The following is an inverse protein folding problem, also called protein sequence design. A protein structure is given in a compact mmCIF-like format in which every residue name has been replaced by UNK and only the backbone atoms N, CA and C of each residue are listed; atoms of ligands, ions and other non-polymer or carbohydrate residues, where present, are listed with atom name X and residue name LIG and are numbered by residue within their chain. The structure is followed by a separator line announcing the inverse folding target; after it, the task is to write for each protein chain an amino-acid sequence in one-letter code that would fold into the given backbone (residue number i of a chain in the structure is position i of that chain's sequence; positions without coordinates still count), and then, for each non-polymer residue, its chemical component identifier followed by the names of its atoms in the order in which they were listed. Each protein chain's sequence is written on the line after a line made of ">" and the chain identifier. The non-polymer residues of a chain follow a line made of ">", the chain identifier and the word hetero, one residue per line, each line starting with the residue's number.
data_IF_511131844916
#
_entry.id   IF_511131844916
#
_cell.length_a   1.000
_cell.length_b   1.000
_cell.length_c   1.000
_cell.angle_alpha   90.00
_cell.angle_beta   90.00
_cell.angle_gamma   90.00
#
_symmetry.space_group_name_H-M   'P 1'
#
loop_
_entity.id
_entity.type
_entity.pdbx_description
1 polymer ?
#
# COMPACT_ATOMS: atom_id res chain seq x y z
N UNK A 1 -10.38 -14.12 -11.62
CA UNK A 1 -11.69 -14.84 -10.48
C UNK A 1 -11.64 -13.51 -9.34
N UNK A 2 -12.70 -13.22 -9.33
CA UNK A 2 -13.12 -11.68 -9.12
C UNK A 2 -13.45 -11.75 -7.59
N UNK A 3 -12.23 -10.55 -7.20
CA UNK A 3 -11.96 -10.59 -5.37
C UNK A 3 -13.03 -9.19 -5.50
N UNK A 4 -14.16 -9.56 -4.58
CA UNK A 4 -15.58 -8.36 -3.84
C UNK A 4 -14.50 -7.55 -2.80
N UNK A 5 -14.51 -6.40 -2.98
CA UNK A 5 -14.20 -5.47 -2.15
C UNK A 5 -14.77 -5.34 -0.56
N UNK A 6 -14.46 -5.39 0.04
CA UNK A 6 -15.23 -5.85 1.59
C UNK A 6 -15.14 -3.70 2.01
N UNK A 7 -15.70 -3.14 2.50
CA UNK A 7 -16.21 -1.88 3.07
C UNK A 7 -15.54 -1.76 4.20
N UNK A 8 -14.13 -0.97 4.12
CA UNK A 8 -13.92 -0.10 5.48
C UNK A 8 -13.01 0.85 5.17
N UNK A 9 -12.79 2.35 5.86
CA UNK A 9 -11.79 2.89 5.83
C UNK A 9 -10.35 3.20 5.09
N UNK A 10 -11.17 3.88 4.13
CA UNK A 10 -9.59 4.91 3.33
C UNK A 10 -10.30 5.72 2.52
N UNK A 11 -11.28 6.55 2.95
CA UNK A 11 -11.60 7.61 2.21
C UNK A 11 -11.32 8.52 1.76
N UNK A 12 -9.82 9.22 1.73
CA UNK A 12 -9.29 10.07 1.48
C UNK A 12 -7.95 10.48 -0.10
N UNK A 13 -7.45 9.26 0.26
CA UNK A 13 -6.63 8.80 -1.36
C UNK A 13 -7.64 7.99 -2.29
N UNK A 14 -8.21 7.33 -1.79
CA UNK A 14 -9.93 6.41 -3.32
C UNK A 14 -10.13 7.94 -3.73
N UNK A 15 -10.51 9.14 -3.10
CA UNK A 15 -11.27 10.61 -3.66
C UNK A 15 -10.42 10.91 -4.44
N UNK A 16 -9.07 10.83 -4.04
CA UNK A 16 -7.79 12.19 -5.11
C UNK A 16 -7.84 11.25 -6.12
N UNK A 17 -7.71 9.90 -6.23
CA UNK A 17 -7.13 9.29 -7.13
C UNK A 17 -8.54 8.89 -8.50
N UNK A 18 -9.65 8.54 -7.47
CA UNK A 18 -10.65 8.69 -8.76
C UNK A 18 -11.16 10.23 -9.32
N UNK A 19 -10.67 11.42 -8.78
CA UNK A 19 -10.94 12.66 -8.84
C UNK A 19 -10.04 12.77 -10.26
N UNK A 20 -8.75 12.35 -10.12
CA UNK A 20 -7.74 12.76 -11.22
C UNK A 20 -8.22 11.79 -12.17
N UNK A 21 -8.76 10.91 -12.02
CA UNK A 21 -8.76 9.25 -13.21
C UNK A 21 -9.72 10.22 -14.24
N UNK A 22 -11.32 10.41 -13.53
CA UNK A 22 -12.25 11.12 -13.82
C UNK A 22 -12.18 12.01 -14.72
N UNK A 23 -10.68 12.99 -14.25
CA UNK A 23 -10.81 14.07 -15.04
C UNK A 23 -9.96 13.87 -16.41
N UNK A 24 -9.01 13.08 -16.02
CA UNK A 24 -8.22 12.43 -17.63
C UNK A 24 -9.47 11.31 -18.36
N UNK A 25 -10.45 11.10 -18.00
CA UNK A 25 -11.56 10.48 -19.14
C UNK A 25 -12.04 11.16 -19.25
N UNK A 26 -12.68 12.66 -19.05
CA UNK A 26 -13.24 13.44 -19.58
C UNK A 26 -12.27 14.73 -20.62
N UNK A 27 -11.28 14.46 -20.47
CA UNK A 27 -10.25 15.24 -21.15
C UNK A 27 -9.94 14.67 -22.35
N UNK A 28 -10.48 13.17 -22.63
CA UNK A 28 -10.38 12.21 -23.73
C UNK A 28 -8.59 12.33 -24.44
N UNK A 29 -7.88 12.49 -22.95
CA UNK A 29 -6.47 12.43 -23.71
C UNK A 29 -6.04 11.03 -23.53
N UNK A 30 -5.82 10.63 -24.13
CA UNK A 30 -5.16 8.90 -24.45
C UNK A 30 -3.66 9.05 -23.27
N UNK A 31 -4.04 8.38 -22.09
CA UNK A 31 -3.60 8.29 -20.95
C UNK A 31 -3.31 6.32 -20.45
N UNK A 32 -2.74 6.37 -20.42
CA UNK A 32 -1.78 4.78 -19.39
C UNK A 32 -1.99 4.62 -17.51
N UNK A 33 -3.03 3.74 -17.17
CA UNK A 33 -3.02 4.37 -15.49
C UNK A 33 -2.41 3.36 -14.63
N UNK A 34 -1.61 4.04 -14.09
CA UNK A 34 -1.03 2.72 -13.07
C UNK A 34 -1.55 2.95 -11.80
N UNK A 35 -2.42 1.79 -10.99
CA UNK A 35 -2.68 2.20 -9.71
C UNK A 35 -1.87 1.26 -8.91
N UNK A 36 -0.81 2.33 -8.15
CA UNK A 36 -0.37 1.58 -7.21
C UNK A 36 -0.64 1.23 -6.08
N UNK A 37 -0.63 0.13 -5.38
CA UNK A 37 -0.91 -0.60 -3.56
C UNK A 37 -0.11 0.42 -2.98
N UNK A 38 -0.01 -0.15 -1.73
CA UNK A 38 1.20 0.71 -0.80
C UNK A 38 2.60 -0.01 -0.95
N UNK A 39 3.12 0.90 -0.50
CA UNK A 39 4.88 0.95 -0.47
C UNK A 39 5.11 0.34 0.73
N UNK A 40 6.11 -0.88 0.33
CA UNK A 40 6.19 -1.33 1.36
C UNK A 40 7.20 -0.54 2.60
N UNK A 41 7.97 0.44 2.07
CA UNK A 41 8.88 1.50 2.72
C UNK A 41 8.06 2.09 3.62
N UNK A 42 6.61 2.41 3.37
CA UNK A 42 5.79 3.39 4.22
C UNK A 42 5.80 2.80 5.20
N UNK A 43 6.36 1.18 5.65
CA UNK A 43 5.93 0.09 7.00
C UNK A 43 7.56 0.66 7.17
N UNK A 44 8.66 -0.04 6.35
CA UNK A 44 10.23 0.03 7.02
C UNK A 44 10.74 1.28 7.06
N UNK A 45 10.37 2.31 6.96
CA UNK A 45 10.46 3.39 7.37
C UNK A 45 10.52 3.63 9.30
N UNK A 46 9.30 2.89 9.56
CA UNK A 46 9.00 3.33 10.71
C UNK A 46 9.22 2.22 11.51
N UNK A 47 10.38 0.95 11.29
CA UNK A 47 10.65 0.34 12.31
C UNK A 47 11.50 1.01 12.84
N UNK A 48 13.05 1.70 12.53
CA UNK A 48 13.75 2.46 13.70
C UNK A 48 13.02 2.90 14.91
N UNK A 49 11.72 4.09 14.81
CA UNK A 49 11.05 4.18 15.56
C UNK A 49 10.72 2.71 16.13
N UNK A 50 9.88 2.03 15.97
CA UNK A 50 9.16 0.94 16.54
C UNK A 50 9.65 0.37 17.17
N UNK A 51 11.20 0.33 17.19
CA UNK A 51 12.04 -1.10 17.82
C UNK A 51 12.45 0.32 18.88
N UNK A 52 12.58 1.30 18.69
CA UNK A 52 13.05 2.17 20.11
C UNK A 52 11.57 2.34 21.12
N UNK A 53 10.79 2.36 20.65
CA UNK A 53 9.40 2.57 21.26
C UNK A 53 8.65 1.19 21.75
N UNK A 54 9.55 0.27 21.07
CA UNK A 54 9.12 -1.35 21.70
C UNK A 54 7.96 -1.66 21.29
N UNK A 55 7.27 -1.22 20.60
CA UNK A 55 5.70 -1.54 20.06
C UNK A 55 5.41 -1.08 18.49
N UNK A 56 5.50 -2.10 17.15
CA UNK A 56 5.13 -1.04 16.17
C UNK A 56 3.03 -1.19 16.11
N UNK A 57 2.68 0.16 15.89
CA UNK A 57 1.81 1.01 16.43
C UNK A 57 0.92 0.93 14.81
N UNK A 58 -0.20 0.87 14.90
CA UNK A 58 -1.00 0.78 14.06
C UNK A 58 -3.21 0.83 14.43
N UNK A 59 -3.18 1.01 13.13
CA UNK A 59 -4.77 0.93 13.52
C UNK A 59 -5.21 0.33 12.11
N UNK A 60 -4.45 -0.94 11.84
CA UNK A 60 -4.95 -1.47 10.33
C UNK A 60 -5.93 -3.17 11.20
N UNK A 61 -5.99 -3.23 11.84
CA UNK A 61 -6.61 -4.64 12.43
C UNK A 61 -6.09 -5.63 12.17
N UNK A 62 -6.03 -6.65 11.19
CA UNK A 62 -6.06 -8.28 10.74
C UNK A 62 -6.06 -7.58 9.56
N UNK A 63 -6.28 -6.19 8.93
CA UNK A 63 -6.57 -5.86 7.28
C UNK A 63 -5.10 -6.45 6.49
N UNK A 64 -5.56 -7.09 5.43
CA UNK A 64 -4.26 -7.48 4.89
C UNK A 64 -3.55 -6.45 3.85
N UNK A 65 -1.91 -6.39 3.82
CA UNK A 65 -1.41 -5.69 3.17
C UNK A 65 -0.67 -5.79 2.19
N UNK A 66 -0.86 -6.10 0.60
CA UNK A 66 -0.37 -6.29 -0.55
C UNK A 66 0.69 -5.19 -0.79
N UNK A 67 1.44 -5.00 0.04
CA UNK A 67 2.74 -4.03 -0.68
C UNK A 67 3.42 -4.36 -1.29
N UNK A 68 4.29 -3.18 -2.14
CA UNK A 68 5.68 -4.12 -2.94
C UNK A 68 6.39 -2.68 -2.78
N UNK A 69 7.69 -3.26 -2.99
CA UNK A 69 8.97 -1.83 -3.44
C UNK A 69 8.55 -0.47 -4.14
N UNK A 70 9.01 0.24 -3.98
CA UNK A 70 9.25 1.71 -4.85
C UNK A 70 10.18 1.02 -6.52
N UNK A 71 10.78 0.35 -6.18
CA UNK A 71 11.06 -0.45 -7.69
C UNK A 71 10.86 -1.07 -8.18
N UNK A 72 9.84 -2.05 -7.79
CA UNK A 72 8.56 -3.33 -8.28
C UNK A 72 8.06 -2.33 -9.22
N UNK A 73 7.08 -1.40 -8.29
CA UNK A 73 6.76 -0.64 -9.20
C UNK A 73 7.50 0.54 -10.53
N UNK A 74 8.33 0.88 -10.24
CA UNK A 74 8.78 1.15 -11.29
C UNK A 74 9.61 0.38 -12.21
N UNK A 75 10.01 -0.71 -12.22
CA UNK A 75 10.33 -1.80 -13.13
C UNK A 75 9.47 -2.08 -13.81
N UNK A 76 7.75 -2.05 -13.17
CA UNK A 76 6.70 -2.56 -13.90
C UNK A 76 6.41 -1.63 -14.87
N UNK A 77 6.22 -0.07 -13.92
CA UNK A 77 6.10 1.03 -15.13
C UNK A 77 6.81 1.34 -16.36
N UNK A 78 8.38 1.03 -16.60
CA UNK A 78 9.29 0.43 -17.55
C UNK A 78 8.64 -0.37 -18.32
N UNK A 79 8.78 -1.46 -17.94
CA UNK A 79 8.35 -2.51 -18.92
C UNK A 79 7.00 -2.57 -19.26
N UNK A 80 5.88 -2.17 -18.69
CA UNK A 80 4.49 -1.66 -19.46
C UNK A 80 4.62 -0.55 -20.59
N UNK A 81 5.51 0.60 -20.10
CA UNK A 81 5.52 1.92 -21.02
C UNK A 81 6.75 1.81 -22.13
N UNK A 82 7.39 0.26 -22.21
CA UNK A 82 7.94 0.07 -23.26
C UNK A 82 7.58 -1.00 -24.53
N UNK A 83 6.59 -1.52 -23.63
CA UNK A 83 5.43 -2.43 -25.03
C UNK A 83 4.51 -1.27 -25.57
N UNK A 84 4.11 -1.90 -27.20
CA UNK A 84 3.22 -1.61 -27.54
C UNK A 84 1.59 -1.71 -27.18
N UNK A 85 1.08 -0.40 -27.39
CA UNK A 85 -0.61 -0.81 -27.13
C UNK A 85 -1.27 -0.94 -25.89
N UNK A 86 -0.43 0.22 -24.85
CA UNK A 86 -0.86 0.20 -23.61
C UNK A 86 -1.77 0.92 -23.54
N UNK A 87 -2.16 2.20 -24.66
CA UNK A 87 -2.91 3.27 -24.48
C UNK A 87 -4.46 3.25 -24.07
N UNK A 88 -4.88 3.95 -23.01
CA UNK A 88 -6.23 3.64 -22.29
C UNK A 88 -6.48 2.33 -21.80
N UNK A 89 -5.37 1.93 -21.02
CA UNK A 89 -5.23 0.92 -20.09
C UNK A 89 -4.86 1.52 -18.69
N UNK A 90 -5.30 0.38 -17.77
CA UNK A 90 -5.17 0.44 -16.17
C UNK A 90 -5.00 -1.00 -15.77
N UNK A 91 -3.72 -0.73 -15.04
CA UNK A 91 -3.20 -1.74 -13.97
C UNK A 91 -2.89 -1.11 -12.57
N UNK A 92 -3.61 -2.38 -12.16
CA UNK A 92 -3.73 -2.68 -10.53
C UNK A 92 -2.59 -3.05 -10.13
N UNK A 93 -1.58 -2.43 -9.57
CA UNK A 93 -0.28 -3.12 -9.01
C UNK A 93 -0.27 -3.34 -7.54
N UNK A 94 -0.03 -3.95 -7.56
CA UNK A 94 0.12 -4.90 -6.40
C UNK A 94 1.32 -5.84 -5.83
N UNK A 95 1.44 -5.99 -4.53
CA UNK A 95 2.65 -7.44 -4.05
C UNK A 95 2.37 -8.41 -4.20
N UNK A 96 2.68 -9.40 -4.78
CA UNK A 96 1.85 -10.88 -4.67
C UNK A 96 1.61 -11.77 -3.81
N UNK A 97 2.27 -11.33 -2.34
CA UNK A 97 1.60 -11.58 -1.17
C UNK A 97 0.99 -10.55 -0.01
N UNK A 98 -0.18 -10.80 0.49
CA UNK A 98 -0.55 -9.65 1.59
C UNK A 98 -0.55 -10.43 2.87
N UNK A 99 -0.08 -9.40 3.95
CA UNK A 99 0.28 -9.70 4.82
C UNK A 99 -0.14 -8.24 5.90
N UNK A 100 -0.54 -9.44 7.28
CA UNK A 100 -1.06 -7.98 8.52
C UNK A 100 -0.21 -7.42 8.97
N UNK A 101 -0.47 -6.39 9.86
CA UNK A 101 0.98 -5.78 10.67
C UNK A 101 1.02 -7.00 11.98
N UNK A 102 0.70 -7.84 12.15
CA UNK A 102 1.14 -8.72 13.29
C UNK A 102 2.17 -9.60 13.05
N UNK A 103 1.90 -10.30 11.22
CA UNK A 103 3.04 -11.21 10.87
C UNK A 103 4.27 -10.21 10.54
N UNK A 104 4.25 -8.49 10.09
CA UNK A 104 5.35 -7.94 9.78
C UNK A 104 5.95 -7.46 11.05
N UNK A 105 5.28 -7.26 12.24
CA UNK A 105 5.87 -7.48 13.90
C UNK A 105 6.72 -8.78 13.54
N UNK A 106 6.55 -10.06 13.42
CA UNK A 106 7.07 -11.38 13.32
C UNK A 106 8.09 -11.32 12.56
N UNK A 107 7.79 -10.97 11.27
CA UNK A 107 9.08 -10.71 10.55
C UNK A 107 10.53 -9.84 11.13
N UNK A 108 10.01 -8.94 11.48
CA UNK A 108 10.44 -7.77 12.13
C UNK A 108 11.77 -8.59 13.67
N UNK A 109 10.74 -9.59 14.40
CA UNK A 109 11.44 -10.18 15.38
C UNK A 109 12.16 -10.99 14.78
N UNK A 110 12.03 -12.07 13.47
CA UNK A 110 12.51 -13.00 13.36
C UNK A 110 13.81 -12.71 12.76
N UNK A 111 13.79 -11.35 12.08
CA UNK A 111 15.50 -10.69 11.30
C UNK A 111 16.16 -10.33 12.15
N UNK A 112 15.64 -9.09 13.45
CA UNK A 112 16.46 -8.51 13.88
C UNK A 112 17.29 -9.04 15.95
N UNK A 113 15.81 -9.98 16.01
CA UNK A 113 16.39 -10.48 17.04
C UNK A 113 15.30 -9.56 17.93
N UNK A 114 15.14 -8.59 18.00
CA UNK A 114 13.91 -7.68 18.95
C UNK A 114 12.45 -7.35 18.52
N UNK A 115 12.00 -7.89 19.57
CA UNK A 115 10.19 -8.18 20.13
C UNK A 115 10.29 -7.06 19.62
N UNK A 116 9.32 -6.75 18.68
CA UNK A 116 8.56 -5.66 18.80
C UNK A 116 6.97 -5.60 18.31
N UNK A 117 5.99 -6.12 19.19
CA UNK A 117 4.89 -6.44 19.13
C UNK A 117 3.88 -5.50 18.12
N UNK A 118 3.20 -6.02 17.31
CA UNK A 118 2.10 -5.16 16.74
C UNK A 118 1.13 -4.81 17.98
N UNK A 119 0.83 -3.18 17.63
CA UNK A 119 -0.75 -2.74 18.96
C UNK A 119 -1.85 -2.51 18.05
N UNK A 120 -2.78 -2.57 17.65
CA UNK A 120 -3.86 -2.08 17.28
C UNK A 120 -4.76 -0.99 18.02
N UNK A 121 -4.30 0.03 17.37
CA UNK A 121 -5.08 1.26 18.11
C UNK A 121 -5.99 1.19 17.47
N UNK A 122 -7.16 2.38 18.27
CA UNK A 122 -8.42 3.05 17.11
C UNK A 122 -7.66 3.98 16.66
N UNK A 123 -8.29 4.33 15.01
CA UNK A 123 -7.92 5.23 14.44
C UNK A 123 -8.22 6.71 15.41
N UNK A 124 -8.64 7.07 15.94
CA UNK A 124 -8.69 8.76 16.98
C UNK A 124 -7.09 8.56 17.19
N UNK A 125 -6.85 8.01 17.52
CA UNK A 125 -4.98 7.18 18.62
C UNK A 125 -4.05 7.47 17.58
N UNK A 126 -4.21 7.47 16.33
CA UNK A 126 -3.33 7.81 15.42
C UNK A 126 -3.32 9.13 15.26
N UNK A 127 -4.36 10.05 15.46
CA UNK A 127 -4.25 11.29 15.09
C UNK A 127 -3.04 12.46 16.01
N UNK A 128 -2.42 11.53 16.58
CA UNK A 128 -1.55 12.47 18.16
C UNK A 128 0.03 12.16 17.43
N UNK A 129 0.22 11.64 16.56
CA UNK A 129 2.12 12.11 16.14
C UNK A 129 2.09 12.80 14.53
#
# INVERSE_FOLDING_TARGET
>A
MLYKQGRSGFGFERFCGKLSENLLRRLERCCLLFRNGWYTENYTGLIPGAVAGGAFLGSAGDGKIASAARKDYAETAVAVLTCKGQQGKVYELAGDEAYTLSELAAEILRQTGKNVPYKNLPETNMQLF
#
